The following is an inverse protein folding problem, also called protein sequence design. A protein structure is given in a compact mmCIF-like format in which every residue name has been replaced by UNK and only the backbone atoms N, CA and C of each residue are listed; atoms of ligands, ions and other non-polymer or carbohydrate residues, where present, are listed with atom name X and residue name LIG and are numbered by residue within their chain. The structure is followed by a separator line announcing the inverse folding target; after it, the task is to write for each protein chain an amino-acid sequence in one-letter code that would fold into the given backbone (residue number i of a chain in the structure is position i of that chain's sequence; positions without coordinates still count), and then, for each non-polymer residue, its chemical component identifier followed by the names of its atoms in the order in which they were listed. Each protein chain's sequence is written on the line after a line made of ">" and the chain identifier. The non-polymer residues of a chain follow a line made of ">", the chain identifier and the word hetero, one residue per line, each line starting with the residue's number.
data_IF_841923341202
#
_entry.id   IF_841923341202
#
_cell.length_a   1.000
_cell.length_b   1.000
_cell.length_c   1.000
_cell.angle_alpha   90.00
_cell.angle_beta   90.00
_cell.angle_gamma   90.00
#
_symmetry.space_group_name_H-M   'P 1'
#
loop_
_entity.id
_entity.type
_entity.pdbx_description
1 polymer ?
#
# COMPACT_ATOMS: atom_id res chain seq x y z
N UNK A 1 22.86 10.83 1.89
CA UNK A 1 23.18 9.80 1.46
C UNK A 1 24.53 8.45 1.91
N UNK A 2 24.95 8.90 3.21
CA UNK A 2 26.11 8.79 4.23
C UNK A 2 25.16 7.51 5.15
N UNK A 3 24.36 8.23 5.67
CA UNK A 3 23.75 7.45 6.54
C UNK A 3 22.40 6.08 6.14
N UNK A 4 22.35 5.90 4.77
CA UNK A 4 21.85 4.68 4.25
C UNK A 4 22.87 3.48 3.97
N UNK A 5 23.80 3.70 3.72
CA UNK A 5 25.05 3.20 3.43
C UNK A 5 25.19 2.32 5.01
N UNK A 6 25.34 3.02 6.09
CA UNK A 6 25.71 2.82 7.39
C UNK A 6 24.58 1.62 7.79
N UNK A 7 23.48 1.90 7.50
CA UNK A 7 22.10 1.07 7.71
C UNK A 7 22.52 -0.49 7.24
N UNK A 8 22.76 -0.20 6.20
CA UNK A 8 22.78 -1.55 5.25
C UNK A 8 24.01 -2.41 6.12
N UNK A 9 25.16 -1.59 6.16
CA UNK A 9 26.91 -2.07 6.61
C UNK A 9 26.00 -2.24 8.10
N UNK A 10 25.45 -1.80 9.24
CA UNK A 10 25.35 -2.56 10.01
C UNK A 10 24.42 -3.74 10.26
N UNK A 11 23.44 -4.11 9.26
CA UNK A 11 22.56 -5.17 8.91
C UNK A 11 22.90 -6.18 9.00
N UNK A 12 24.24 -5.49 7.73
CA UNK A 12 25.50 -7.03 7.20
C UNK A 12 26.17 -7.65 8.82
N UNK A 13 26.90 -6.52 9.41
CA UNK A 13 28.09 -6.73 10.32
C UNK A 13 26.93 -7.71 11.66
N UNK A 14 25.96 -7.59 11.52
CA UNK A 14 25.17 -8.09 13.12
C UNK A 14 24.06 -9.36 12.34
N UNK A 15 24.56 -10.21 11.48
CA UNK A 15 24.19 -11.52 11.00
C UNK A 15 23.21 -11.65 10.12
N UNK A 16 22.33 -10.27 9.85
CA UNK A 16 21.49 -10.10 9.00
C UNK A 16 21.67 -10.59 7.68
N UNK A 17 22.84 -10.84 7.22
CA UNK A 17 23.23 -11.24 6.17
C UNK A 17 23.00 -13.51 6.07
N UNK A 18 22.90 -13.47 7.04
CA UNK A 18 22.60 -15.44 7.16
C UNK A 18 21.15 -15.70 6.06
N UNK A 19 20.35 -14.67 6.40
CA UNK A 19 19.09 -14.90 6.02
C UNK A 19 18.62 -14.73 4.43
N UNK A 20 19.72 -13.88 3.77
CA UNK A 20 19.78 -13.52 2.62
C UNK A 20 21.11 -14.17 1.68
N UNK A 21 20.82 -15.81 1.59
CA UNK A 21 21.53 -16.51 0.21
C UNK A 21 21.54 -15.68 -0.83
N UNK A 22 22.05 -15.47 -1.71
CA UNK A 22 21.88 -15.29 -3.31
C UNK A 22 21.86 -16.68 -3.81
N UNK A 23 22.04 -17.62 -3.41
CA UNK A 23 21.75 -18.72 -3.75
C UNK A 23 20.44 -18.77 -3.45
N UNK A 24 19.19 -18.13 -3.31
CA UNK A 24 17.99 -18.28 -2.70
C UNK A 24 17.23 -17.69 -3.39
N UNK A 25 17.58 -16.61 -4.03
CA UNK A 25 16.77 -15.67 -5.65
C UNK A 25 17.30 -16.38 -6.44
N UNK A 26 17.94 -17.11 -6.70
CA UNK A 26 17.61 -18.08 -7.95
C UNK A 26 16.96 -19.54 -8.10
N UNK A 27 16.28 -19.82 -6.42
CA UNK A 27 15.48 -20.63 -6.90
C UNK A 27 13.64 -20.48 -6.60
N UNK A 28 13.26 -19.22 -6.73
CA UNK A 28 11.75 -18.52 -6.65
C UNK A 28 11.61 -19.16 -7.77
N UNK A 29 11.70 -19.54 -8.75
CA UNK A 29 11.32 -20.15 -9.87
C UNK A 29 10.85 -22.17 -9.83
N UNK A 30 10.47 -22.12 -8.80
CA UNK A 30 10.00 -23.59 -8.06
C UNK A 30 8.78 -23.18 -7.57
N UNK A 31 7.65 -24.10 -7.99
CA UNK A 31 6.28 -24.24 -7.48
C UNK A 31 6.28 -24.00 -6.27
N UNK A 32 5.85 -23.02 -5.67
CA UNK A 32 5.41 -22.81 -4.40
C UNK A 32 5.19 -23.89 -3.58
N UNK A 33 5.24 -24.71 -2.70
CA UNK A 33 4.97 -25.93 -2.07
C UNK A 33 3.58 -25.43 -1.30
N UNK A 34 2.50 -25.91 -2.09
CA UNK A 34 0.89 -25.28 -1.38
C UNK A 34 1.29 -26.15 0.02
N UNK A 35 1.32 -25.03 1.16
CA UNK A 35 1.24 -25.11 2.61
C UNK A 35 0.07 -26.18 3.03
N UNK A 36 0.24 -27.24 3.93
CA UNK A 36 -1.16 -27.81 4.52
C UNK A 36 -2.29 -26.65 5.16
N UNK A 37 -1.77 -26.16 5.44
CA UNK A 37 -2.75 -24.93 6.19
C UNK A 37 -2.71 -23.58 5.33
N UNK A 38 -3.64 -23.36 4.16
CA UNK A 38 -3.50 -22.87 3.16
C UNK A 38 -5.59 -22.02 3.71
N UNK A 39 -5.83 -20.99 3.77
CA UNK A 39 -6.78 -20.73 4.17
C UNK A 39 -7.60 -19.65 2.98
N UNK A 40 -8.45 -19.97 2.33
CA UNK A 40 -8.85 -19.31 1.08
C UNK A 40 -10.55 -19.21 0.81
N UNK A 41 -10.42 -17.89 1.28
CA UNK A 41 -11.84 -17.53 0.51
C UNK A 41 -11.69 -16.99 -1.06
N UNK A 42 -12.87 -17.83 -1.62
CA UNK A 42 -12.89 -17.25 -2.74
C UNK A 42 -14.01 -16.23 -3.37
N UNK A 43 -13.36 -15.59 -4.54
CA UNK A 43 -14.19 -14.47 -4.90
C UNK A 43 -15.42 -14.34 -4.42
N UNK A 44 -16.54 -13.76 -3.25
CA UNK A 44 -17.37 -13.81 -2.27
C UNK A 44 -17.94 -12.19 -2.35
N UNK A 45 -19.35 -12.66 -3.23
CA UNK A 45 -20.16 -11.33 -3.55
C UNK A 45 -20.37 -10.42 -2.25
N UNK A 46 -20.38 -9.41 -2.19
CA UNK A 46 -20.31 -8.38 -1.28
C UNK A 46 -21.81 -7.45 -0.94
N UNK A 47 -22.43 -6.89 -0.10
CA UNK A 47 -23.77 -6.22 -0.39
C UNK A 47 -23.03 -4.58 -0.95
N UNK A 48 -23.51 -3.40 -0.88
CA UNK A 48 -23.04 -2.45 -1.66
C UNK A 48 -22.70 -1.21 -0.41
N UNK A 49 -21.62 -1.07 -1.07
CA UNK A 49 -21.01 -0.17 0.10
C UNK A 49 -20.52 1.40 -0.46
N UNK A 50 -20.60 2.37 0.25
CA UNK A 50 -19.92 3.53 0.15
C UNK A 50 -19.14 3.98 1.14
N UNK A 51 -18.54 3.33 2.34
CA UNK A 51 -17.80 3.45 2.78
C UNK A 51 -16.91 2.43 3.31
N UNK A 52 -15.54 2.62 3.63
CA UNK A 52 -14.85 1.21 4.30
C UNK A 52 -13.86 1.75 5.16
N UNK A 53 -13.79 0.73 6.84
CA UNK A 53 -13.51 0.70 7.52
C UNK A 53 -12.19 -0.55 7.66
N UNK A 54 -11.16 -0.57 7.30
CA UNK A 54 -10.18 -1.73 6.92
C UNK A 54 -8.84 -1.61 8.18
N UNK A 55 -9.08 -2.53 9.28
CA UNK A 55 -7.62 -2.91 10.07
C UNK A 55 -7.43 -4.19 10.04
N UNK A 56 -5.69 -4.11 9.50
CA UNK A 56 -4.80 -4.99 8.93
C UNK A 56 -3.78 -4.96 9.99
N UNK A 57 -2.67 -5.91 10.17
CA UNK A 57 -1.99 -6.52 10.93
C UNK A 57 -0.50 -6.57 10.15
N UNK A 58 -0.64 -7.60 9.30
CA UNK A 58 0.75 -8.36 8.60
C UNK A 58 0.10 -8.49 7.48
N UNK A 59 -1.07 -9.03 7.12
CA UNK A 59 -1.98 -9.45 5.57
C UNK A 59 -1.90 -8.18 4.48
N UNK A 60 -1.61 -8.44 3.57
CA UNK A 60 -1.69 -7.62 1.99
C UNK A 60 -2.63 -7.03 1.90
N UNK A 61 -3.26 -5.62 1.63
CA UNK A 61 -4.45 -5.39 1.14
C UNK A 61 -4.32 -4.85 -0.58
N UNK A 62 -5.24 -4.91 -1.34
CA UNK A 62 -5.53 -4.85 -2.57
C UNK A 62 -7.12 -4.34 -2.93
N UNK A 63 -7.21 -3.48 -3.19
CA UNK A 63 -8.39 -2.91 -3.86
C UNK A 63 -8.13 -2.82 -5.05
N UNK A 64 -9.42 -3.48 -6.13
CA UNK A 64 -8.91 -3.45 -7.79
C UNK A 64 -10.33 -3.05 -8.59
N UNK A 65 -10.19 -2.95 -9.47
CA UNK A 65 -11.69 -3.11 -10.56
C UNK A 65 -12.32 -4.54 -10.64
N UNK A 66 -13.60 -4.55 -10.66
CA UNK A 66 -14.55 -5.64 -10.71
C UNK A 66 -14.42 -5.85 -11.74
N UNK A 67 -14.64 -6.77 -12.39
CA UNK A 67 -14.98 -6.99 -14.02
C UNK A 67 -16.34 -6.53 -14.25
N UNK A 68 -17.21 -6.75 -13.36
CA UNK A 68 -18.78 -6.51 -13.68
C UNK A 68 -19.36 -5.35 -12.55
N UNK A 69 -20.76 -5.22 -12.15
CA UNK A 69 -21.25 -3.74 -11.24
C UNK A 69 -21.08 -4.26 -9.93
N UNK A 70 -20.45 -5.65 -9.67
CA UNK A 70 -20.82 -6.00 -8.06
C UNK A 70 -19.37 -5.98 -7.20
N UNK A 71 -19.44 -5.44 -5.91
CA UNK A 71 -18.52 -5.88 -5.15
C UNK A 71 -18.10 -6.87 -4.29
N UNK A 72 -16.78 -7.87 -3.96
CA UNK A 72 -16.66 -8.69 -4.16
C UNK A 72 -15.34 -8.55 -2.86
N UNK A 73 -15.35 -9.85 -2.03
CA UNK A 73 -13.90 -9.92 -1.24
C UNK A 73 -13.29 -11.00 -1.67
N UNK A 74 -12.32 -11.39 -2.05
CA UNK A 74 -11.18 -12.72 -1.86
C UNK A 74 -10.22 -12.29 -0.73
N UNK A 75 -9.82 -13.54 0.00
CA UNK A 75 -8.65 -13.47 0.65
C UNK A 75 -7.68 -15.19 0.19
N UNK A 76 -6.35 -14.92 0.68
CA UNK A 76 -5.45 -16.04 0.37
C UNK A 76 -4.49 -15.86 1.66
N UNK A 77 -4.45 -16.67 2.73
CA UNK A 77 -3.51 -16.99 4.25
C UNK A 77 -2.92 -18.16 3.95
N UNK A 78 -1.79 -18.27 4.12
CA UNK A 78 -1.08 -19.43 4.30
C UNK A 78 -0.80 -19.70 6.11
N UNK A 79 -0.15 -20.63 6.22
CA UNK A 79 0.07 -21.15 8.04
C UNK A 79 -1.12 -20.75 9.04
N UNK A 80 -2.24 -20.48 8.56
CA UNK A 80 -3.38 -20.24 9.46
C UNK A 80 -4.62 -21.61 9.93
N UNK A 81 -4.48 -21.16 11.05
CA UNK A 81 -5.59 -21.87 11.55
C UNK A 81 -7.04 -21.92 12.01
N UNK A 82 -7.69 -20.69 11.82
CA UNK A 82 -8.78 -20.00 12.21
C UNK A 82 -8.84 -18.82 11.02
N UNK A 83 -9.90 -18.83 10.19
CA UNK A 83 -10.58 -17.26 9.33
C UNK A 83 -9.59 -16.27 9.78
N UNK A 84 -8.43 -15.99 9.00
CA UNK A 84 -7.94 -15.14 9.19
C UNK A 84 -8.81 -13.64 8.89
N UNK A 85 -9.72 -13.27 8.73
CA UNK A 85 -10.45 -12.21 8.15
C UNK A 85 -11.71 -12.14 8.68
N UNK A 86 -12.27 -11.13 9.54
CA UNK A 86 -13.40 -10.89 9.61
C UNK A 86 -13.96 -9.55 8.90
N UNK A 87 -14.91 -10.06 7.98
CA UNK A 87 -15.40 -9.16 7.21
C UNK A 87 -17.01 -8.51 7.57
N UNK A 88 -17.76 -7.71 6.99
CA UNK A 88 -19.14 -7.34 7.29
C UNK A 88 -19.25 -5.76 6.33
N UNK A 89 -20.76 -5.79 5.74
CA UNK A 89 -20.79 -4.81 5.13
C UNK A 89 -22.50 -4.86 6.57
N UNK A 90 -22.54 -3.36 6.47
CA UNK A 90 -23.47 -3.03 7.35
C UNK A 90 -23.69 -1.59 7.23
N UNK A 91 -24.77 -0.91 7.06
CA UNK A 91 -25.24 0.46 7.03
C UNK A 91 -24.51 0.99 5.75
N UNK A 92 -24.39 0.35 4.69
CA UNK A 92 -23.08 1.02 3.73
C UNK A 92 -22.18 1.29 3.73
N UNK A 93 -21.62 0.46 5.11
CA UNK A 93 -20.22 0.69 5.36
C UNK A 93 -19.35 -0.80 5.28
N UNK A 94 -18.15 -1.37 4.68
CA UNK A 94 -17.61 -2.28 4.51
C UNK A 94 -16.59 -2.12 5.88
N UNK A 95 -16.45 -3.47 6.79
CA UNK A 95 -15.65 -3.18 7.61
C UNK A 95 -14.98 -4.69 7.30
N UNK A 96 -13.52 -4.19 7.89
CA UNK A 96 -12.32 -5.78 7.71
C UNK A 96 -11.37 -5.46 8.87
N UNK A 97 -11.58 -6.56 9.42
CA UNK A 97 -10.42 -6.58 10.47
C UNK A 97 -9.67 -8.05 10.31
N UNK A 98 -8.14 -7.88 10.32
CA UNK A 98 -7.58 -9.02 10.48
C UNK A 98 -7.36 -9.86 11.85
N UNK A 99 -7.72 -11.19 12.16
CA UNK A 99 -7.92 -11.73 13.18
C UNK A 99 -6.05 -12.09 13.42
N UNK A 100 -5.82 -11.63 14.72
CA UNK A 100 -4.10 -11.90 15.02
C UNK A 100 -4.52 -13.53 16.12
N UNK A 101 -4.08 -14.46 15.10
CA UNK A 101 -4.82 -15.53 15.76
C UNK A 101 -3.76 -16.54 16.62
N UNK A 102 -2.24 -15.67 16.33
CA UNK A 102 -1.01 -16.58 17.27
C UNK A 102 -0.08 -15.49 18.02
N UNK A 103 -0.43 -14.44 17.71
CA UNK A 103 0.39 -13.60 18.67
C UNK A 103 1.86 -13.54 17.67
N UNK A 104 2.52 -14.24 16.81
CA UNK A 104 2.99 -14.40 15.54
C UNK A 104 3.24 -13.35 15.04
N UNK A 105 3.73 -12.95 14.82
CA UNK A 105 4.25 -10.97 13.54
C UNK A 105 5.40 -12.14 12.62
N UNK A 106 4.98 -12.01 11.32
CA UNK A 106 5.32 -12.80 10.37
C UNK A 106 5.42 -11.56 9.46
N UNK A 107 7.60 -11.26 9.85
CA UNK A 107 7.76 -10.27 8.85
C UNK A 107 8.31 -11.06 7.42
N UNK A 108 7.27 -10.25 6.41
CA UNK A 108 7.12 -10.59 4.71
C UNK A 108 8.09 -9.43 4.33
N UNK A 109 8.91 -9.52 4.00
CA UNK A 109 9.30 -8.01 3.02
C UNK A 109 9.37 -8.70 1.99
N UNK A 110 8.31 -8.37 1.03
CA UNK A 110 8.19 -8.92 -0.50
C UNK A 110 8.62 -7.85 -1.20
N UNK A 111 9.93 -7.73 -1.60
CA UNK A 111 11.06 -7.38 -2.46
C UNK A 111 10.24 -7.29 -4.12
N UNK A 112 9.11 -7.91 -4.52
CA UNK A 112 8.46 -8.48 -5.34
C UNK A 112 7.26 -7.62 -5.61
N UNK A 113 6.48 -7.09 -4.55
CA UNK A 113 5.76 -5.86 -4.68
C UNK A 113 6.04 -4.59 -5.28
N UNK A 114 6.66 -4.22 -5.16
CA UNK A 114 6.99 -3.17 -5.97
C UNK A 114 7.79 -3.21 -7.15
N UNK A 115 7.89 -4.12 -7.71
CA UNK A 115 8.53 -4.13 -9.04
C UNK A 115 7.72 -4.84 -9.92
N UNK A 116 6.71 -5.54 -9.67
CA UNK A 116 5.29 -6.29 -10.05
C UNK A 116 4.38 -4.69 -10.62
N UNK A 117 3.99 -3.60 -9.74
CA UNK A 117 3.77 -2.27 -10.15
C UNK A 117 4.52 -1.30 -11.15
N UNK A 118 5.55 -1.51 -10.98
CA UNK A 118 6.22 -0.41 -12.11
C UNK A 118 6.33 -1.08 -13.38
N UNK A 119 5.99 -2.44 -13.79
CA UNK A 119 5.09 -3.43 -15.14
C UNK A 119 4.23 -3.14 -15.44
N UNK A 120 3.31 -3.59 -16.54
CA UNK A 120 2.11 -3.82 -16.91
C UNK A 120 2.21 -5.21 -16.08
N UNK A 121 2.70 -5.92 -15.14
CA UNK A 121 1.85 -7.31 -14.54
C UNK A 121 0.98 -7.28 -13.21
N UNK A 122 0.35 -8.18 -13.83
CA UNK A 122 -0.80 -8.58 -12.71
C UNK A 122 0.14 -8.23 -10.96
N UNK A 123 -1.02 -8.00 -10.10
CA UNK A 123 -0.06 -7.96 -8.90
C UNK A 123 -0.03 -9.88 -8.45
N UNK A 124 1.52 -9.89 -7.74
CA UNK A 124 1.84 -10.92 -7.85
C UNK A 124 0.82 -11.62 -6.39
N UNK A 125 0.44 -12.93 -7.19
CA UNK A 125 -0.67 -14.06 -6.25
C UNK A 125 0.40 -14.55 -5.04
N UNK A 126 0.44 -13.14 -3.66
CA UNK A 126 1.00 -12.89 -2.86
C UNK A 126 0.11 -13.68 -1.61
N UNK A 127 1.03 -14.91 -1.15
CA UNK A 127 0.19 -16.05 -0.10
C UNK A 127 -0.42 -15.71 0.89
N UNK A 128 -0.22 -13.82 1.48
CA UNK A 128 -1.15 -13.17 2.53
C UNK A 128 -1.71 -12.12 1.69
N UNK A 129 -2.89 -11.94 1.34
CA UNK A 129 -3.52 -10.65 0.71
C UNK A 129 -4.55 -11.43 0.58
N UNK A 130 -5.60 -10.16 1.38
CA UNK A 130 -6.38 -9.41 1.38
C UNK A 130 -7.45 -8.93 -0.10
N UNK A 131 -8.31 -8.79 -0.95
CA UNK A 131 -8.42 -8.37 -2.17
C UNK A 131 -10.42 -7.84 -1.91
N UNK A 132 -10.41 -6.78 -2.02
CA UNK A 132 -11.75 -6.19 -2.83
C UNK A 132 -11.85 -5.34 -3.53
N UNK A 133 -12.72 -6.23 -5.00
CA UNK A 133 -12.98 -5.69 -5.98
C UNK A 133 -13.97 -4.73 -5.98
N UNK A 134 -14.02 -3.71 -6.46
CA UNK A 134 -15.20 -2.47 -6.68
C UNK A 134 -15.40 -2.33 -8.02
N UNK A 135 -16.84 -2.29 -8.66
CA UNK A 135 -16.97 -1.74 -9.94
C UNK A 135 -16.49 0.12 -10.49
N UNK A 136 -16.05 -0.28 -11.71
CA UNK A 136 -15.35 0.72 -12.23
C UNK A 136 -15.95 2.24 -11.66
N UNK A 137 -15.76 3.27 -11.32
CA UNK A 137 -16.29 4.27 -10.91
C UNK A 137 -17.29 4.89 -9.74
N UNK A 138 -17.12 3.34 -8.98
CA UNK A 138 -17.44 3.57 -7.57
C UNK A 138 -17.04 4.64 -6.54
N UNK A 139 -17.77 5.15 -5.87
CA UNK A 139 -17.19 6.56 -5.07
C UNK A 139 -17.20 5.92 -3.45
N UNK A 140 -16.16 6.18 -2.80
CA UNK A 140 -16.20 6.01 -1.14
C UNK A 140 -16.54 7.15 -0.58
N UNK A 141 -17.51 7.74 0.21
CA UNK A 141 -18.02 8.82 0.53
C UNK A 141 -16.63 8.81 2.16
N UNK A 142 -15.81 7.58 2.09
CA UNK A 142 -15.18 7.84 3.23
C UNK A 142 -14.23 6.30 3.43
N UNK A 143 -12.64 6.33 3.19
CA UNK A 143 -11.91 5.22 3.13
C UNK A 143 -11.19 5.36 4.68
N UNK A 144 -11.52 4.27 5.21
CA UNK A 144 -10.21 4.80 6.81
C UNK A 144 -9.68 3.47 6.78
N UNK A 145 -8.14 3.38 6.63
CA UNK A 145 -7.01 2.35 6.14
C UNK A 145 -6.23 2.00 7.43
N UNK A 146 -6.04 1.17 8.13
CA UNK A 146 -4.91 1.23 9.29
C UNK A 146 -4.10 -0.17 9.27
N UNK A 147 -2.63 -0.50 8.96
CA UNK A 147 -2.21 -1.37 9.11
C UNK A 147 -0.93 -0.95 9.83
N UNK A 148 -0.49 -2.01 10.59
CA UNK A 148 0.66 -2.20 11.12
C UNK A 148 2.11 -2.64 10.36
N UNK A 149 1.65 -3.69 9.61
CA UNK A 149 3.06 -3.96 8.44
C UNK A 149 2.62 -4.18 7.02
N UNK A 150 1.18 -3.83 6.48
CA UNK A 150 0.44 -4.81 5.43
C UNK A 150 1.25 -3.65 4.14
N UNK A 151 1.34 -4.05 3.38
CA UNK A 151 1.75 -3.44 2.25
C UNK A 151 0.05 -3.08 1.41
N UNK A 152 -0.01 -1.98 0.85
CA UNK A 152 -1.33 -1.53 0.39
C UNK A 152 -1.57 -0.97 -0.57
N UNK A 153 -2.33 -1.67 -1.57
CA UNK A 153 -2.61 -0.77 -2.43
C UNK A 153 -4.26 -0.33 -3.36
N UNK A 154 -4.26 0.69 -3.73
CA UNK A 154 -5.49 0.83 -4.34
C UNK A 154 -5.39 1.48 -5.45
N UNK A 155 -6.22 0.94 -6.17
CA UNK A 155 -5.99 1.02 -8.26
C UNK A 155 -7.61 1.52 -8.41
N UNK A 156 -7.78 2.40 -9.03
CA UNK A 156 -8.56 2.66 -9.83
C UNK A 156 -10.18 3.40 -8.63
N UNK A 157 -9.74 3.97 -8.02
CA UNK A 157 -10.23 4.17 -6.44
C UNK A 157 -10.73 5.62 -6.39
N UNK A 158 -12.13 6.29 -6.67
CA UNK A 158 -12.39 7.01 -6.63
C UNK A 158 -12.91 7.50 -5.18
N UNK A 159 -12.58 8.48 -4.04
CA UNK A 159 -12.34 8.57 -2.74
C UNK A 159 -12.95 10.15 -2.32
N UNK A 160 -14.25 10.29 -1.49
CA UNK A 160 -14.20 11.80 -1.15
C UNK A 160 -13.04 12.12 0.28
N UNK A 161 -12.96 10.94 1.44
CA UNK A 161 -12.80 11.45 1.73
C UNK A 161 -11.46 10.17 2.57
N UNK A 162 -10.40 10.34 2.57
CA UNK A 162 -9.63 9.02 2.82
C UNK A 162 -8.35 9.28 3.49
N UNK A 163 -8.38 8.30 4.33
CA UNK A 163 -6.65 8.09 5.42
C UNK A 163 -6.54 6.57 5.76
N UNK A 164 -5.02 6.77 5.16
CA UNK A 164 -4.28 5.42 5.41
C UNK A 164 -3.38 5.74 5.91
N UNK A 165 -3.22 4.77 6.84
CA UNK A 165 -1.96 4.87 7.65
C UNK A 165 -1.34 3.41 8.42
N UNK A 166 -0.11 3.07 7.89
CA UNK A 166 0.70 1.92 7.86
C UNK A 166 1.86 2.30 9.12
N UNK A 167 2.02 1.36 9.88
CA UNK A 167 3.69 1.42 11.07
C UNK A 167 4.78 1.19 10.01
N UNK A 168 4.46 0.24 9.17
CA UNK A 168 5.60 0.03 8.03
C UNK A 168 4.73 -1.26 7.00
N UNK A 169 5.32 -0.98 6.04
CA UNK A 169 5.02 -1.30 4.27
C UNK A 169 4.88 0.04 3.28
N UNK A 170 4.60 -0.41 2.57
CA UNK A 170 4.74 0.08 0.61
C UNK A 170 2.88 0.71 0.72
N UNK A 171 2.92 2.21 0.60
CA UNK A 171 1.86 2.47 0.05
C UNK A 171 1.58 2.76 -1.21
N UNK A 172 0.43 2.36 -2.21
CA UNK A 172 0.61 2.31 -3.72
C UNK A 172 -0.88 2.75 -4.04
N UNK A 173 -0.62 3.97 -4.63
CA UNK A 173 -2.25 4.12 -5.25
C UNK A 173 -1.96 4.50 -6.76
N UNK A 174 -2.93 3.64 -7.80
CA UNK A 174 -2.77 3.96 -9.05
C UNK A 174 -4.02 4.55 -9.67
N UNK A 175 -4.01 5.03 -10.42
CA UNK A 175 -5.46 5.83 -11.16
C UNK A 175 -6.42 6.18 -10.32
N UNK A 176 -6.01 6.73 -8.43
CA UNK A 176 -7.04 7.11 -8.05
C UNK A 176 -7.34 8.56 -7.94
N UNK A 177 -8.77 8.57 -7.67
CA UNK A 177 -9.28 10.34 -7.34
C UNK A 177 -9.51 10.83 -6.35
N UNK A 178 -9.12 11.80 -5.56
CA UNK A 178 -9.71 11.67 -4.63
C UNK A 178 -9.74 13.43 -4.27
N UNK A 179 -11.02 13.73 -3.26
CA UNK A 179 -11.04 15.11 -2.88
C UNK A 179 -10.19 15.62 -1.42
N UNK A 180 -10.12 14.57 -0.38
CA UNK A 180 -9.43 14.69 0.69
C UNK A 180 -8.85 12.87 0.67
N UNK A 181 -7.15 12.96 0.69
CA UNK A 181 -6.29 12.24 1.11
C UNK A 181 -5.17 12.49 2.11
N UNK A 182 -5.50 11.69 3.21
CA UNK A 182 -4.42 11.57 3.82
C UNK A 182 -3.60 10.38 3.72
N UNK A 183 -2.46 10.31 3.68
CA UNK A 183 -1.28 8.84 3.85
C UNK A 183 -0.17 9.43 4.88
N UNK A 184 0.02 8.42 5.69
CA UNK A 184 1.20 8.23 6.80
C UNK A 184 1.46 7.18 7.45
N UNK A 185 2.91 6.76 6.63
CA UNK A 185 3.38 5.31 7.11
C UNK A 185 5.08 5.99 8.20
N UNK A 186 5.10 5.06 8.90
CA UNK A 186 6.14 5.58 9.72
C UNK A 186 7.28 4.95 8.83
N UNK A 187 7.63 3.68 8.35
CA UNK A 187 8.68 3.33 7.31
C UNK A 187 8.06 2.34 6.16
N UNK A 188 8.27 2.75 5.11
CA UNK A 188 7.38 2.29 4.25
C UNK A 188 8.05 3.09 2.86
N UNK A 189 8.11 2.81 1.56
CA UNK A 189 7.95 3.75 0.21
C UNK A 189 6.17 3.91 -0.08
N UNK A 190 5.96 5.14 -0.43
CA UNK A 190 4.87 5.75 -1.08
C UNK A 190 5.19 5.95 -2.02
N UNK A 191 3.87 5.72 -3.27
CA UNK A 191 3.89 5.60 -4.63
C UNK A 191 2.81 5.99 -5.62
N UNK A 192 1.93 7.14 -5.84
CA UNK A 192 0.79 7.52 -6.21
C UNK A 192 1.43 7.99 -7.90
N UNK A 193 0.54 6.79 -8.19
CA UNK A 193 0.56 6.77 -10.41
C UNK A 193 -0.96 7.42 -11.02
N UNK A 194 -0.75 8.70 -11.43
CA UNK A 194 -1.93 9.03 -11.94
C UNK A 194 -2.13 9.85 -13.08
N UNK A 195 -3.22 10.38 -13.64
CA UNK A 195 -3.00 11.37 -14.81
C UNK A 195 -2.79 12.09 -14.83
N UNK A 196 -1.74 13.13 -15.54
CA UNK A 196 -0.98 14.16 -15.91
C UNK A 196 -1.74 15.12 -15.12
N UNK A 197 -3.24 15.52 -16.33
CA UNK A 197 -4.20 16.20 -16.10
C UNK A 197 -5.38 16.68 -14.71
N UNK A 198 -5.01 15.26 -13.99
CA UNK A 198 -5.79 15.33 -12.99
C UNK A 198 -4.45 15.70 -11.75
N UNK A 199 -3.63 14.83 -11.88
CA UNK A 199 -2.51 15.11 -10.99
C UNK A 199 -2.04 16.86 -10.39
N UNK A 200 -1.82 17.74 -11.65
CA UNK A 200 -1.23 18.74 -11.28
C UNK A 200 -2.58 19.78 -11.19
N UNK A 201 -4.04 19.30 -10.90
CA UNK A 201 -5.19 20.02 -10.50
C UNK A 201 -4.78 19.60 -8.88
N UNK A 202 -4.04 18.92 -8.11
CA UNK A 202 -3.78 18.74 -6.82
C UNK A 202 -3.39 19.69 -6.15
N UNK A 203 -3.81 19.69 -4.76
CA UNK A 203 -2.93 20.46 -3.91
C UNK A 203 -2.31 19.20 -3.16
N UNK A 204 -0.62 19.60 -3.19
CA UNK A 204 0.06 18.57 -2.81
C UNK A 204 0.87 19.02 -1.38
N UNK A 205 0.87 18.10 -0.32
CA UNK A 205 1.64 18.21 0.27
C UNK A 205 2.31 16.75 1.17
N UNK A 206 3.80 16.69 0.37
CA UNK A 206 5.03 15.67 1.20
C UNK A 206 5.62 16.17 1.67
N UNK A 207 5.85 15.12 2.57
CA UNK A 207 7.13 15.25 3.53
C UNK A 207 7.67 13.82 4.31
N UNK A 208 8.94 13.95 4.05
CA UNK A 208 10.04 12.50 4.52
C UNK A 208 10.85 13.59 5.45
N UNK A 209 11.27 12.21 6.48
CA UNK A 209 12.06 12.68 7.24
C UNK A 209 13.56 12.25 6.95
N UNK A 210 13.49 10.99 6.43
CA UNK A 210 14.20 10.23 6.29
C UNK A 210 14.04 9.48 4.84
N UNK A 211 14.11 9.95 3.50
CA UNK A 211 14.36 9.36 2.50
C UNK A 211 14.23 10.13 1.16
N UNK A 212 14.09 10.12 0.01
CA UNK A 212 14.04 10.99 -1.08
C UNK A 212 11.88 10.78 -1.68
N UNK A 213 12.29 12.79 -2.69
CA UNK A 213 11.40 12.64 -3.02
C UNK A 213 11.38 12.92 -4.19
N UNK A 214 10.90 11.72 -4.89
CA UNK A 214 10.24 11.64 -6.59
C UNK A 214 9.46 12.40 -7.48
N UNK A 215 9.89 13.49 -7.58
CA UNK A 215 8.24 14.16 -8.57
C UNK A 215 8.43 14.24 -9.89
N UNK A 216 7.41 13.73 -10.86
CA UNK A 216 7.46 13.69 -11.70
C UNK A 216 7.50 15.37 -12.45
N UNK A 217 8.29 15.67 -13.71
CA UNK A 217 8.41 16.57 -14.27
C UNK A 217 7.60 17.67 -14.66
N UNK A 218 6.25 16.79 -15.38
CA UNK A 218 4.78 17.52 -15.49
C UNK A 218 4.45 18.20 -14.22
N UNK A 219 4.47 18.08 -13.24
CA UNK A 219 4.24 18.55 -11.81
C UNK A 219 4.84 19.70 -11.43
N UNK A 220 4.31 21.22 -10.72
CA UNK A 220 4.86 21.95 -10.68
C UNK A 220 5.20 22.69 -9.98
N UNK A 221 4.99 21.98 -8.52
CA UNK A 221 5.04 22.25 -6.97
C UNK A 221 7.02 22.92 -6.84
N UNK A 222 6.81 23.16 -5.47
CA UNK A 222 8.19 23.44 -4.73
C UNK A 222 8.98 22.32 -3.77
N UNK A 223 9.94 22.01 -4.18
CA UNK A 223 10.89 21.13 -3.07
C UNK A 223 11.65 22.00 -2.28
N UNK A 224 11.40 21.69 -1.26
CA UNK A 224 12.43 22.26 -0.27
C UNK A 224 13.06 20.97 0.84
N UNK A 225 14.59 21.00 1.16
CA UNK A 225 15.35 20.41 1.44
C UNK A 225 15.92 20.98 2.75
N UNK A 226 16.12 20.63 3.79
CA UNK A 226 16.43 21.26 5.16
C UNK A 226 17.61 20.24 5.12
N UNK A 227 19.27 20.81 5.32
CA UNK A 227 20.39 20.40 5.05
C UNK A 227 20.42 19.85 6.67
N UNK A 228 19.94 20.67 7.71
CA UNK A 228 20.38 20.37 9.01
C UNK A 228 19.81 19.29 9.51
N UNK A 229 18.54 19.19 9.12
CA UNK A 229 17.24 17.78 9.85
C UNK A 229 17.06 16.74 8.62
N UNK A 230 17.56 16.44 7.39
CA UNK A 230 17.65 15.72 6.72
C UNK A 230 16.30 16.00 6.03
N UNK A 231 15.09 16.55 6.54
CA UNK A 231 14.08 16.26 6.00
C UNK A 231 13.85 17.39 4.28
N UNK A 232 12.93 16.67 3.81
CA UNK A 232 12.67 17.57 2.69
C UNK A 232 11.14 16.91 2.18
N UNK A 233 10.35 17.96 1.90
CA UNK A 233 9.32 18.43 1.71
C UNK A 233 9.19 18.77 0.18
N UNK A 234 7.64 18.50 -0.90
CA UNK A 234 7.47 19.32 -2.02
C UNK A 234 5.88 19.50 -1.18
N UNK A 235 5.96 21.00 -1.80
CA UNK A 235 4.03 21.19 -2.26
C UNK A 235 3.44 21.84 -3.36
N UNK A 236 2.59 21.40 -3.76
CA UNK A 236 2.13 22.20 -4.71
C UNK A 236 0.51 22.79 -4.87
N UNK A 237 0.34 23.81 -5.27
CA UNK A 237 -0.91 25.08 -4.88
C UNK A 237 -1.86 24.34 -6.24
N UNK A 238 -3.07 23.31 -6.27
CA UNK A 238 -4.00 23.67 -7.18
C UNK A 238 -5.50 23.30 -6.74
N UNK A 239 -6.40 23.17 -7.53
CA UNK A 239 -7.70 23.54 -7.36
C UNK A 239 -8.43 22.91 -7.31
N UNK A 240 -8.01 21.21 -7.27
CA UNK A 240 -8.68 19.80 -7.22
C UNK A 240 -8.57 19.59 -5.53
N UNK A 241 -8.41 18.48 -5.78
CA UNK A 241 -7.97 17.71 -4.54
C UNK A 241 -7.12 17.88 -4.00
N UNK A 242 -7.01 17.40 -2.17
CA UNK A 242 -5.99 17.47 -1.60
C UNK A 242 -5.41 16.07 -0.95
N UNK A 243 -3.97 16.04 -1.49
CA UNK A 243 -2.87 15.68 -1.17
C UNK A 243 -2.25 15.42 0.05
N UNK A 244 -2.31 15.07 1.15
CA UNK A 244 -1.27 14.98 2.49
C UNK A 244 -0.35 13.63 2.37
N UNK A 245 0.84 13.48 2.28
CA UNK A 245 1.87 12.58 2.13
C UNK A 245 2.60 12.99 3.54
N UNK A 246 2.81 11.63 4.38
CA UNK A 246 3.79 12.02 5.94
C UNK A 246 4.86 10.27 6.09
N UNK A 247 5.84 10.25 5.71
CA UNK A 247 6.70 9.49 5.82
C UNK A 247 7.73 9.69 6.71
N UNK A 248 8.33 8.65 8.14
CA UNK A 248 9.30 9.09 8.43
C UNK A 248 11.02 8.71 8.26
N UNK A 249 10.31 7.27 7.68
CA UNK A 249 11.02 6.64 6.66
C UNK A 249 11.04 6.14 5.51
N UNK A 250 11.35 6.63 4.31
CA UNK A 250 10.39 6.47 2.97
C UNK A 250 11.17 6.95 2.01
N UNK A 251 11.08 6.64 0.88
CA UNK A 251 10.83 7.47 -0.28
C UNK A 251 9.41 7.81 -1.09
N UNK A 252 8.97 8.71 -1.43
CA UNK A 252 7.85 9.34 -2.10
C UNK A 252 7.73 9.42 -3.45
N UNK A 253 7.04 8.77 -4.03
CA UNK A 253 6.93 9.01 -5.51
C UNK A 253 5.79 9.33 -6.07
N UNK A 254 5.89 10.83 -7.08
CA UNK A 254 4.54 10.93 -7.56
C UNK A 254 5.01 10.95 -8.85
N UNK A 255 3.92 10.24 -10.03
CA UNK A 255 4.23 9.80 -11.12
C UNK A 255 3.29 10.04 -12.17
N UNK A 256 3.15 10.61 -13.17
CA UNK A 256 2.36 10.96 -14.26
C UNK A 256 2.42 10.17 -14.85
N UNK A 257 1.16 9.60 -15.59
CA UNK A 257 0.73 8.61 -17.01
C UNK A 257 0.08 9.73 -18.14
#
# INVERSE_FOLDING_TARGET
>A
CVCGAILTGIGVASDGGKYVKAADLNKMDGAAKKSDNEMVLEKTKLDDFDSADISMTDMNLQVVSSDDQYCYISYRASDQKKDPISYQVKDGKLRIQENNNDGKTYYHVDIGFLSGLLGEGTLTTDENVVTIYVPEGQKWKLADIKSDMSNILLNGCEIENGAVQTDSGDVFFKNCDFNNLKVKTDMGDLCFIGKEDMMRTWNIQVNTDMGDINVDDALTGKMVEDQDDCDISYTQKGTGGNLAIQTDSGNIRLKCR
#
